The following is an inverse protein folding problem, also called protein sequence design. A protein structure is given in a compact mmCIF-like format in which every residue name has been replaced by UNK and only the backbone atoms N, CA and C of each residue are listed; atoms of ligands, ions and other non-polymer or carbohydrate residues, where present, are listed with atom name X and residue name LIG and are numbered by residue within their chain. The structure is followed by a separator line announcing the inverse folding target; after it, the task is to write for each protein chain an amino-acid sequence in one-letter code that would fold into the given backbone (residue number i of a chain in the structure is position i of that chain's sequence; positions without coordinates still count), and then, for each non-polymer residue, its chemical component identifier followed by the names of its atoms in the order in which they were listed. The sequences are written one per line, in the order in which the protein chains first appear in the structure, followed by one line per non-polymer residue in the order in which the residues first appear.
data_IF_361114954785
#
_entry.id   IF_361114954785
#
_cell.length_a   1.000
_cell.length_b   1.000
_cell.length_c   1.000
_cell.angle_alpha   90.00
_cell.angle_beta   90.00
_cell.angle_gamma   90.00
#
_symmetry.space_group_name_H-M   'P 1'
#
loop_
_entity.id
_entity.type
_entity.pdbx_description
1 polymer ?
#
# COMPACT_ATOMS: atom_id res chain seq x y z
N UNK A 1 -6.22 20.53 18.02
CA UNK A 1 -6.22 19.53 16.72
C UNK A 1 -6.16 18.11 16.67
N UNK A 2 -7.34 17.27 16.54
CA UNK A 2 -7.12 15.93 17.19
C UNK A 2 -6.35 15.39 15.34
N UNK A 3 -5.36 14.73 16.33
CA UNK A 3 -4.19 13.90 14.61
C UNK A 3 -4.97 12.76 14.66
N UNK A 4 -4.28 12.12 13.17
CA UNK A 4 -5.04 10.49 12.65
C UNK A 4 -4.16 10.15 13.91
N UNK A 5 -4.81 8.95 14.20
CA UNK A 5 -4.07 7.52 14.50
C UNK A 5 -2.84 6.86 13.14
N UNK A 6 -2.10 6.50 13.16
CA UNK A 6 -1.09 6.19 12.46
C UNK A 6 -0.69 4.91 12.64
N UNK A 7 -1.00 3.78 12.10
CA UNK A 7 -0.42 2.36 12.27
C UNK A 7 0.58 2.69 11.09
N UNK A 8 1.61 1.61 10.94
CA UNK A 8 2.58 1.50 10.35
C UNK A 8 2.81 0.21 10.16
N UNK A 9 2.77 -0.85 8.65
CA UNK A 9 2.99 -2.09 8.53
C UNK A 9 3.89 -2.21 7.10
N UNK A 10 4.89 -3.33 7.75
CA UNK A 10 5.47 -3.55 6.77
C UNK A 10 5.81 -5.17 6.64
N UNK A 11 6.16 -5.72 5.38
CA UNK A 11 6.46 -6.92 5.07
C UNK A 11 8.37 -6.82 5.03
N UNK A 12 9.21 -7.87 5.96
CA UNK A 12 10.10 -8.08 5.82
C UNK A 12 10.41 -9.44 6.20
N UNK A 13 12.19 -9.81 5.59
CA UNK A 13 12.67 -10.93 5.76
C UNK A 13 13.45 -10.86 6.96
N UNK A 14 13.72 -12.15 7.73
CA UNK A 14 13.86 -12.09 8.96
C UNK A 14 15.19 -11.16 9.44
N UNK A 15 16.04 -10.76 8.30
CA UNK A 15 17.55 -10.14 8.99
C UNK A 15 17.16 -8.64 8.70
N UNK A 16 15.53 -8.10 8.42
CA UNK A 16 15.03 -6.91 8.15
C UNK A 16 15.14 -6.31 6.67
N UNK A 17 15.29 -7.33 5.72
CA UNK A 17 15.01 -6.59 4.44
C UNK A 17 13.80 -6.42 3.74
N UNK A 18 13.12 -5.11 3.38
CA UNK A 18 11.99 -5.28 2.73
C UNK A 18 11.57 -5.19 1.22
N UNK A 19 13.47 -5.32 0.67
CA UNK A 19 13.32 -5.63 -0.90
C UNK A 19 14.93 -6.05 -1.02
N UNK A 20 14.80 -6.75 -2.29
CA UNK A 20 16.23 -7.37 -2.84
C UNK A 20 16.75 -6.17 -3.17
N UNK A 21 18.45 -6.97 -4.07
CA UNK A 21 19.01 -5.80 -4.76
C UNK A 21 18.14 -5.44 -6.01
N UNK A 22 17.89 -6.60 -6.57
CA UNK A 22 17.02 -6.49 -7.75
C UNK A 22 15.56 -6.15 -7.87
N UNK A 23 15.26 -5.40 -6.61
CA UNK A 23 14.25 -4.78 -6.58
C UNK A 23 12.84 -6.07 -6.41
N UNK A 24 13.09 -7.36 -6.12
CA UNK A 24 12.18 -7.80 -5.62
C UNK A 24 11.46 -7.98 -4.49
N UNK A 25 10.16 -7.78 -4.27
CA UNK A 25 9.38 -6.80 -2.67
C UNK A 25 8.49 -8.28 -2.49
N UNK A 26 8.06 -9.04 -3.11
CA UNK A 26 7.16 -9.80 -3.04
C UNK A 26 7.04 -11.17 -2.16
N UNK A 27 7.57 -10.35 -0.35
CA UNK A 27 7.80 -11.09 0.78
C UNK A 27 6.44 -11.59 1.10
N UNK A 28 5.52 -11.27 1.17
CA UNK A 28 3.98 -11.82 2.21
C UNK A 28 3.14 -13.05 1.23
N UNK A 29 3.11 -13.90 2.27
CA UNK A 29 2.37 -15.03 2.08
C UNK A 29 1.25 -15.07 2.50
N UNK A 30 -0.29 -15.56 1.47
CA UNK A 30 -2.08 -15.33 1.87
C UNK A 30 -2.43 -14.92 3.32
N UNK A 31 -1.63 -15.62 4.39
CA UNK A 31 -1.96 -15.34 5.37
C UNK A 31 -1.55 -13.58 5.66
N UNK A 32 -0.40 -12.98 5.69
CA UNK A 32 -0.15 -11.75 5.59
C UNK A 32 -0.86 -10.84 4.86
N UNK A 33 -0.93 -11.38 3.73
CA UNK A 33 -1.87 -10.29 2.87
C UNK A 33 -3.34 -10.62 3.40
N UNK A 34 -3.84 -11.41 3.91
CA UNK A 34 -5.24 -10.99 4.34
C UNK A 34 -4.99 -10.19 5.42
N UNK A 35 -3.89 -10.67 6.52
CA UNK A 35 -4.50 -9.19 8.16
C UNK A 35 -3.73 -8.42 7.51
N UNK A 36 -2.84 -7.80 6.12
CA UNK A 36 -2.83 -6.73 5.42
C UNK A 36 -4.37 -5.85 5.11
N UNK A 37 -4.78 -6.56 4.65
CA UNK A 37 -6.51 -6.07 4.22
C UNK A 37 -7.14 -5.98 5.10
N UNK A 38 -6.75 -6.91 6.41
CA UNK A 38 -8.51 -6.67 7.47
C UNK A 38 -7.52 -5.43 8.08
N UNK A 39 -6.18 -5.02 8.27
CA UNK A 39 -5.97 -3.46 8.88
C UNK A 39 -6.34 -2.57 7.98
N UNK A 40 -6.71 -2.70 5.98
CA UNK A 40 -6.69 -1.70 5.32
C UNK A 40 -7.91 -1.55 5.70
N UNK A 41 -8.99 -2.38 5.61
CA UNK A 41 -10.16 -2.24 5.69
C UNK A 41 -11.19 -1.27 7.29
N UNK A 42 -9.67 -1.40 8.13
CA UNK A 42 -10.96 -0.49 9.36
C UNK A 42 -9.56 0.69 9.49
N UNK A 43 -9.23 0.82 8.49
CA UNK A 43 -8.53 2.55 8.11
C UNK A 43 -9.44 3.30 7.12
N UNK A 44 -9.48 4.21 7.73
CA UNK A 44 -9.98 5.66 6.78
C UNK A 44 -9.25 5.85 5.67
N UNK A 45 -8.02 5.87 5.49
CA UNK A 45 -6.90 5.58 4.79
C UNK A 45 -5.95 4.84 4.31
N UNK A 46 -4.98 4.45 3.31
CA UNK A 46 -3.60 4.02 3.02
C UNK A 46 -2.64 5.37 2.70
N UNK A 47 -1.73 5.32 2.68
CA UNK A 47 -0.64 6.29 2.60
C UNK A 47 0.37 5.68 2.19
N UNK A 48 0.91 5.49 0.53
CA UNK A 48 2.17 5.40 0.13
C UNK A 48 3.22 6.91 -0.42
N UNK A 49 4.28 6.54 -0.67
CA UNK A 49 5.24 7.27 -1.37
C UNK A 49 5.25 6.87 -2.77
N UNK A 50 5.18 7.77 -3.63
CA UNK A 50 5.46 8.11 -5.25
C UNK A 50 6.17 6.91 -5.86
N UNK A 51 7.55 6.79 -5.06
CA UNK A 51 8.42 5.61 -5.26
C UNK A 51 7.70 4.14 -4.97
N UNK A 52 6.64 3.77 -4.21
CA UNK A 52 6.37 2.76 -4.68
C UNK A 52 5.23 2.79 -5.22
N UNK A 53 4.35 3.59 -5.93
CA UNK A 53 3.46 3.99 -6.88
C UNK A 53 4.38 3.77 -8.22
N UNK A 54 5.60 4.30 -8.48
CA UNK A 54 6.20 4.13 -9.51
C UNK A 54 7.35 2.49 -10.14
N UNK A 55 7.34 1.98 -8.94
CA UNK A 55 7.82 0.80 -8.57
C UNK A 55 6.96 -0.55 -8.73
N UNK A 56 5.74 -0.50 -7.82
CA UNK A 56 5.11 -1.57 -7.84
C UNK A 56 3.59 -1.29 -7.95
N UNK A 57 3.31 -0.26 -8.46
CA UNK A 57 2.15 0.37 -9.33
C UNK A 57 0.69 -0.36 -8.70
N UNK A 58 0.62 -0.03 -7.24
CA UNK A 58 -0.26 -0.69 -6.55
C UNK A 58 -1.81 -0.21 -6.60
N UNK A 59 -2.66 -1.31 -6.51
CA UNK A 59 -4.09 -0.63 -6.57
C UNK A 59 -4.38 0.23 -5.38
N UNK A 60 -4.12 -0.51 -3.99
CA UNK A 60 -4.27 0.17 -2.79
C UNK A 60 -5.85 -0.83 -2.73
N UNK A 61 -6.54 -1.00 -3.26
CA UNK A 61 -7.58 -1.31 -2.77
C UNK A 61 -7.42 -3.20 -2.53
N UNK A 62 -8.75 -3.36 -1.32
CA UNK A 62 -9.11 -4.68 -1.02
C UNK A 62 -9.65 -5.76 -2.17
N UNK A 63 -8.80 -7.16 -1.63
CA UNK A 63 -8.87 -8.35 -2.32
C UNK A 63 -8.70 -9.49 -1.93
N UNK A 64 -8.60 -9.11 -0.45
CA UNK A 64 -8.42 -10.40 0.05
C UNK A 64 -9.62 -10.64 1.14
N UNK A 65 -10.41 -9.47 1.56
CA UNK A 65 -11.11 -9.28 2.70
C UNK A 65 -12.36 -8.62 2.01
N UNK A 66 -13.80 -8.85 2.62
CA UNK A 66 -14.72 -7.61 2.51
C UNK A 66 -14.38 -6.35 3.28
N UNK A 67 -15.06 -4.95 2.93
CA UNK A 67 -15.03 -3.94 3.46
C UNK A 67 -15.05 -2.91 2.37
N UNK A 68 -15.29 -1.82 3.33
CA UNK A 68 -14.80 -0.46 2.32
C UNK A 68 -13.60 -0.09 1.74
N UNK A 69 -12.92 0.14 0.60
CA UNK A 69 -11.82 0.32 0.22
C UNK A 69 -11.63 1.53 0.48
N UNK A 70 -10.38 2.18 1.53
CA UNK A 70 -9.80 3.45 2.14
C UNK A 70 -9.73 4.18 1.00
N UNK A 71 -9.24 5.67 1.04
CA UNK A 71 -8.99 6.17 0.64
C UNK A 71 -7.46 6.43 0.50
N UNK A 72 -7.09 6.68 -0.87
CA UNK A 72 -5.64 6.19 -1.38
C UNK A 72 -4.89 7.90 -1.29
N UNK A 73 -4.05 7.81 -0.01
CA UNK A 73 -3.20 8.87 -0.32
C UNK A 73 -1.56 8.88 -0.86
N UNK A 74 -1.08 9.64 -1.89
CA UNK A 74 0.31 9.18 -2.04
C UNK A 74 0.87 10.59 -1.66
N UNK A 75 2.09 10.27 -0.90
CA UNK A 75 2.99 11.29 -1.11
C UNK A 75 3.65 11.56 -2.24
N UNK A 76 3.87 12.63 -2.92
CA UNK A 76 4.67 12.92 -4.17
C UNK A 76 5.02 14.81 -4.56
N UNK A 77 5.94 15.13 -3.62
CA UNK A 77 6.50 16.10 -3.73
C UNK A 77 6.45 16.71 -5.09
N UNK A 78 6.92 16.04 -6.35
CA UNK A 78 7.51 16.57 -7.45
C UNK A 78 6.25 16.02 -8.41
N UNK A 79 5.05 15.26 -7.79
CA UNK A 79 4.31 15.26 -8.96
C UNK A 79 4.73 13.90 -10.14
N UNK A 80 5.74 13.06 -10.17
CA UNK A 80 6.25 12.20 -10.74
C UNK A 80 5.52 10.90 -10.91
N UNK A 81 4.48 10.47 -9.97
CA UNK A 81 3.74 9.15 -10.15
C UNK A 81 2.60 9.60 -11.49
N UNK A 82 2.64 8.40 -12.76
CA UNK A 82 2.04 8.72 -14.06
C UNK A 82 0.90 8.55 -13.48
N UNK A 83 -0.17 9.33 -14.41
CA UNK A 83 -1.61 9.33 -14.15
C UNK A 83 -2.57 8.35 -14.63
N UNK A 84 -1.29 7.20 -15.12
CA UNK A 84 -2.20 6.02 -15.51
C UNK A 84 -1.98 4.94 -14.37
N UNK A 85 -1.20 5.25 -13.36
CA UNK A 85 -0.84 4.43 -12.33
C UNK A 85 -2.22 4.22 -11.41
N UNK A 86 -2.37 2.54 -11.23
CA UNK A 86 -3.54 1.59 -10.74
C UNK A 86 -3.64 2.18 -9.55
N UNK A 87 -3.47 3.06 -8.75
CA UNK A 87 -3.60 3.90 -7.91
C UNK A 87 -4.99 4.87 -7.82
N UNK A 88 -4.79 5.07 -9.18
CA UNK A 88 -5.57 6.36 -9.70
C UNK A 88 -6.97 5.88 -10.32
N UNK A 89 -6.73 4.75 -10.95
CA UNK A 89 -7.72 4.20 -11.92
C UNK A 89 -9.11 3.93 -10.92
N UNK A 90 -10.36 4.28 -11.31
CA UNK A 90 -11.77 3.91 -11.10
C UNK A 90 -12.14 2.75 -11.27
N UNK A 91 -11.52 1.90 -12.38
CA UNK A 91 -12.72 0.98 -12.85
C UNK A 91 -12.88 -0.40 -11.62
N UNK A 92 -14.26 -0.47 -11.58
CA UNK A 92 -14.84 -1.36 -10.68
C UNK A 92 -14.04 -3.09 -10.70
#
# INVERSE_FOLDING_TARGET
MPKPRVVVFSTMTVDGRIASRTRFSQLSCPHDLRRLHELRASSDAVMVGANTVIIDDPSLRLKYVEGRNPDRIVVDGLLRTPLSARVYTLKT
#
